data_IF_958135554553
#
_entry.id   IF_958135554553
#
_cell.length_a   1.000
_cell.length_b   1.000
_cell.length_c   1.000
_cell.angle_alpha   90.00
_cell.angle_beta   90.00
_cell.angle_gamma   90.00
#
_symmetry.space_group_name_H-M   'P 1'
#
loop_
_entity.id
_entity.type
_entity.pdbx_description
1 polymer ?
#
# COMPACT_ATOMS: atom_id res chain seq x y z
N UNK A 1 -33.34 62.54 34.25
CA UNK A 1 -32.72 62.27 33.27
C UNK A 1 -31.91 60.97 33.30
N UNK A 2 -32.48 59.77 33.63
CA UNK A 2 -30.91 58.60 33.26
C UNK A 2 -31.43 57.66 31.82
N UNK A 3 -30.00 58.35 31.37
CA UNK A 3 -29.51 57.55 30.31
C UNK A 3 -29.21 56.28 30.19
N UNK A 4 -29.88 55.07 29.68
CA UNK A 4 -29.78 53.79 29.71
C UNK A 4 -28.37 53.77 28.47
N UNK A 5 -27.49 53.12 28.96
CA UNK A 5 -26.26 52.60 28.58
C UNK A 5 -26.92 51.65 27.59
N UNK A 6 -27.44 51.06 26.29
CA UNK A 6 -27.63 50.05 25.48
C UNK A 6 -26.13 49.54 25.43
N UNK A 7 -25.58 48.49 26.14
CA UNK A 7 -23.86 47.73 25.37
C UNK A 7 -24.18 46.62 24.67
N UNK A 8 -24.47 47.23 23.35
CA UNK A 8 -24.06 45.89 22.50
C UNK A 8 -23.00 45.15 22.50
N UNK A 9 -23.13 43.72 23.30
CA UNK A 9 -22.10 42.77 22.84
C UNK A 9 -22.44 42.39 21.78
N UNK A 10 -21.17 42.63 20.96
CA UNK A 10 -20.83 42.10 19.44
C UNK A 10 -19.99 40.46 19.64
N UNK A 11 -21.32 39.92 20.14
CA UNK A 11 -20.40 38.23 19.78
C UNK A 11 -19.75 37.88 18.37
N UNK A 12 -18.60 37.82 18.67
CA UNK A 12 -17.49 37.81 17.52
C UNK A 12 -17.94 36.07 17.22
N UNK A 13 -18.64 35.57 16.32
CA UNK A 13 -18.81 34.46 15.73
C UNK A 13 -17.23 34.19 15.08
N UNK A 14 -16.16 33.39 16.05
CA UNK A 14 -15.08 32.83 15.79
C UNK A 14 -15.18 31.69 14.54
N UNK A 15 -14.77 32.25 13.20
CA UNK A 15 -14.68 31.35 11.87
C UNK A 15 -14.05 30.00 12.59
N UNK A 16 -14.87 29.02 13.09
CA UNK A 16 -13.82 27.85 13.18
C UNK A 16 -13.12 27.88 11.57
N UNK A 17 -12.25 28.15 11.05
CA UNK A 17 -11.33 27.76 10.00
C UNK A 17 -11.00 26.37 10.41
N UNK A 18 -11.64 25.30 9.79
CA UNK A 18 -11.26 23.97 10.01
C UNK A 18 -9.74 23.65 9.18
N UNK A 19 -9.20 23.89 10.44
CA UNK A 19 -7.27 23.18 10.81
C UNK A 19 -7.20 21.92 9.60
N UNK A 20 -6.76 21.94 8.31
CA UNK A 20 -6.56 20.69 7.54
C UNK A 20 -5.03 19.99 7.71
N UNK A 21 -5.36 18.62 8.30
CA UNK A 21 -4.56 17.70 8.66
C UNK A 21 -3.36 17.71 7.86
N UNK A 22 -2.67 17.26 7.72
CA UNK A 22 -1.52 16.78 6.25
C UNK A 22 -1.37 14.95 7.12
N UNK A 23 -1.04 14.03 5.69
CA UNK A 23 -0.33 12.72 6.18
C UNK A 23 0.68 12.96 5.00
N UNK A 24 1.92 12.39 5.78
CA UNK A 24 3.22 12.50 5.48
C UNK A 24 3.16 10.27 5.50
N UNK A 25 3.88 10.19 3.79
CA UNK A 25 4.26 9.00 4.19
C UNK A 25 5.56 8.74 3.89
N UNK A 26 6.67 8.05 4.59
CA UNK A 26 8.20 7.96 4.39
C UNK A 26 8.17 6.20 4.10
N UNK A 27 9.23 5.81 3.18
CA UNK A 27 8.78 4.62 2.93
C UNK A 27 11.06 4.38 2.97
N UNK A 28 11.08 3.17 2.91
CA UNK A 28 12.50 2.50 3.34
C UNK A 28 13.11 2.84 1.72
N UNK A 29 14.17 2.91 1.85
CA UNK A 29 15.20 2.59 0.55
C UNK A 29 15.05 1.24 0.04
N UNK A 30 15.39 0.43 1.24
CA UNK A 30 15.28 -0.99 1.17
C UNK A 30 13.87 -1.85 0.31
N UNK A 31 14.20 -2.10 -0.55
CA UNK A 31 13.41 -3.34 -1.51
C UNK A 31 13.01 -4.07 -1.18
N UNK A 32 11.98 -5.07 -1.30
CA UNK A 32 11.58 -6.47 -1.13
C UNK A 32 10.90 -7.13 -1.98
N UNK A 33 11.25 -8.38 -2.25
CA UNK A 33 10.49 -9.31 -3.08
C UNK A 33 9.23 -9.39 -2.52
N UNK A 34 8.05 -9.32 -3.11
CA UNK A 34 6.92 -9.76 -2.55
C UNK A 34 5.89 -10.91 -3.88
N UNK A 35 6.72 -10.52 -4.39
CA UNK A 35 5.94 -11.89 -5.49
C UNK A 35 4.41 -11.26 -5.90
N UNK A 36 3.85 -12.49 -6.32
CA UNK A 36 2.95 -12.35 -6.53
C UNK A 36 1.60 -12.65 -5.04
N UNK A 37 2.23 -12.19 -3.91
CA UNK A 37 1.47 -11.74 -2.75
C UNK A 37 0.28 -10.47 -2.92
N UNK A 38 -1.00 -11.14 -2.68
CA UNK A 38 -1.92 -10.12 -2.47
C UNK A 38 -1.88 -8.97 -1.36
N UNK A 39 -1.31 -8.04 -2.19
CA UNK A 39 -0.61 -6.66 -1.06
C UNK A 39 -2.07 -6.19 -0.61
N UNK A 40 -3.27 -5.80 -1.26
CA UNK A 40 -4.44 -5.53 -0.90
C UNK A 40 -5.07 -6.45 0.11
N UNK A 41 -5.39 -7.78 0.63
CA UNK A 41 -5.65 -8.52 1.18
C UNK A 41 -4.93 -8.51 2.17
N UNK A 42 -3.06 -8.76 2.05
CA UNK A 42 -2.32 -8.68 3.35
C UNK A 42 -1.95 -7.26 3.91
N UNK A 43 -2.55 -6.11 3.49
CA UNK A 43 -2.47 -4.80 3.84
C UNK A 43 -3.80 -4.14 4.57
N UNK A 44 -4.70 -3.66 3.53
CA UNK A 44 -5.80 -2.53 3.72
C UNK A 44 -6.42 -3.65 4.47
N UNK A 45 -6.92 -4.99 3.47
CA UNK A 45 -8.04 -5.30 4.29
C UNK A 45 -7.83 -6.31 5.54
N UNK A 46 -6.86 -6.75 6.07
CA UNK A 46 -6.20 -7.18 7.07
C UNK A 46 -6.37 -6.17 7.71
N UNK A 47 -6.31 -5.39 7.81
CA UNK A 47 -6.53 -3.88 9.06
C UNK A 47 -7.88 -3.68 9.51
N UNK A 48 -8.77 -3.69 8.45
CA UNK A 48 -10.34 -3.82 8.60
C UNK A 48 -11.14 -5.40 8.94
N UNK A 49 -10.29 -6.32 8.84
CA UNK A 49 -10.87 -7.54 8.83
C UNK A 49 -11.53 -7.74 10.42
N UNK A 50 -10.68 -7.31 11.36
CA UNK A 50 -10.97 -7.87 12.47
C UNK A 50 -11.82 -6.54 13.43
N UNK A 51 -12.89 -6.81 14.39
CA UNK A 51 -13.74 -5.95 15.29
C UNK A 51 -12.64 -6.41 16.74
N UNK A 52 -11.93 -5.01 16.93
CA UNK A 52 -10.78 -4.62 17.56
C UNK A 52 -10.21 -3.92 16.95
N UNK A 53 -9.98 -3.49 15.89
CA UNK A 53 -8.93 -2.81 15.06
C UNK A 53 -9.56 -1.64 14.77
N UNK A 54 -10.52 -0.76 16.12
CA UNK A 54 -10.78 0.52 15.67
C UNK A 54 -10.34 1.59 16.37
N UNK A 55 -9.24 0.95 17.55
CA UNK A 55 -8.09 1.93 17.66
C UNK A 55 -6.60 1.77 18.03
N UNK A 56 -6.20 0.31 17.24
CA UNK A 56 -5.30 -0.21 17.30
C UNK A 56 -4.60 -1.49 16.51
N UNK A 57 -3.84 -1.84 16.19
CA UNK A 57 -3.52 -2.51 15.12
C UNK A 57 -2.80 -3.60 15.60
N UNK A 58 -2.34 -4.79 15.71
CA UNK A 58 -0.96 -5.38 15.67
C UNK A 58 -1.33 -6.76 14.66
N UNK A 59 -0.96 -7.20 13.14
CA UNK A 59 -1.12 -7.88 12.32
C UNK A 59 0.33 -8.39 12.01
N UNK A 60 0.73 -9.70 12.66
CA UNK A 60 1.70 -10.39 12.29
C UNK A 60 1.79 -11.90 11.09
N UNK A 61 1.74 -11.88 9.62
CA UNK A 61 1.37 -13.05 9.22
C UNK A 61 2.35 -13.14 7.88
N UNK A 62 2.38 -14.50 7.84
CA UNK A 62 3.15 -15.02 6.28
C UNK A 62 2.59 -15.39 5.02
N UNK A 63 2.55 -15.17 4.18
CA UNK A 63 2.10 -14.83 2.98
C UNK A 63 3.06 -16.36 2.13
N UNK A 64 2.77 -17.05 1.60
CA UNK A 64 3.41 -17.74 0.61
C UNK A 64 3.51 -16.91 -0.89
N UNK A 65 4.37 -16.64 -1.61
CA UNK A 65 4.47 -16.51 -3.06
C UNK A 65 5.72 -16.91 -3.80
N UNK A 66 5.24 -16.34 -5.15
CA UNK A 66 5.89 -16.82 -6.49
C UNK A 66 6.87 -16.21 -6.87
N UNK A 67 7.93 -16.30 -7.28
CA UNK A 67 9.03 -15.37 -8.18
C UNK A 67 9.02 -15.43 -9.63
N UNK A 68 9.30 -16.70 -9.55
CA UNK A 68 9.75 -16.76 -11.58
C UNK A 68 8.53 -16.45 -12.18
N UNK A 69 8.91 -16.12 -13.40
CA UNK A 69 7.95 -15.72 -14.34
C UNK A 69 7.14 -16.82 -15.03
N UNK A 70 7.62 -17.85 -14.93
CA UNK A 70 6.85 -19.17 -15.31
C UNK A 70 6.80 -20.38 -14.24
N UNK A 71 5.48 -20.78 -14.14
CA UNK A 71 5.75 -21.78 -13.31
C UNK A 71 4.55 -23.17 -13.84
N UNK A 72 5.15 -24.49 -14.17
CA UNK A 72 4.36 -25.26 -13.89
C UNK A 72 3.49 -25.77 -13.29
N UNK A 73 3.71 -25.60 -11.74
CA UNK A 73 2.78 -26.05 -10.49
C UNK A 73 2.80 -24.31 -10.09
N UNK A 74 2.04 -25.31 -8.31
CA UNK A 74 1.71 -24.16 -7.73
C UNK A 74 3.05 -23.50 -6.51
N UNK A 75 3.87 -24.20 -6.88
CA UNK A 75 4.88 -24.30 -5.65
C UNK A 75 5.01 -23.08 -4.81
N UNK A 76 5.35 -22.98 -3.51
CA UNK A 76 5.71 -21.60 -2.63
C UNK A 76 7.17 -21.56 -3.28
N UNK A 77 8.01 -19.95 -3.25
CA UNK A 77 9.46 -19.88 -3.57
C UNK A 77 9.71 -18.92 -2.55
N UNK A 78 8.64 -18.34 -1.77
CA UNK A 78 9.06 -17.13 -0.92
C UNK A 78 7.60 -17.35 0.06
N UNK A 79 8.61 -16.74 1.43
CA UNK A 79 7.73 -16.51 2.22
C UNK A 79 7.85 -14.85 2.71
N UNK A 80 6.70 -14.46 2.31
CA UNK A 80 6.62 -12.77 2.65
C UNK A 80 5.89 -12.61 4.44
N UNK A 81 6.89 -12.25 5.13
CA UNK A 81 5.90 -11.96 6.13
C UNK A 81 5.63 -10.17 6.42
N UNK A 82 4.19 -10.13 6.88
CA UNK A 82 4.21 -8.52 6.48
C UNK A 82 3.56 -8.47 7.79
N UNK A 83 4.02 -7.59 8.63
CA UNK A 83 4.32 -7.08 9.88
C UNK A 83 3.24 -5.50 9.72
N UNK A 84 2.18 -5.21 10.48
CA UNK A 84 1.13 -4.10 10.78
C UNK A 84 1.08 -3.60 12.08
N UNK A 85 1.60 -2.49 11.87
CA UNK A 85 1.29 -1.78 13.50
C UNK A 85 0.64 -0.51 13.39
N UNK A 86 -0.13 0.13 13.84
CA UNK A 86 -0.88 1.44 13.86
C UNK A 86 -1.58 1.56 15.08
N UNK A 87 -1.79 2.79 15.43
CA UNK A 87 -2.61 3.53 16.68
C UNK A 87 -3.07 4.63 16.18
N UNK A 88 -4.25 4.88 16.75
CA UNK A 88 -5.05 6.11 16.23
C UNK A 88 -6.02 6.34 17.57
N UNK A 89 -6.01 7.52 17.39
CA UNK A 89 -6.68 8.21 18.82
C UNK A 89 -8.18 8.45 19.03
N UNK A 90 -8.88 7.59 18.28
CA UNK A 90 -10.17 7.29 18.38
C UNK A 90 -10.58 7.04 20.53
N UNK A 91 -10.41 7.79 20.88
CA UNK A 91 -10.98 8.26 22.53
C UNK A 91 -12.58 8.44 22.18
N UNK A 92 -13.47 7.45 21.86
CA UNK A 92 -14.86 7.43 21.61
C UNK A 92 -15.57 6.47 20.87
N UNK A 93 -14.60 6.07 19.90
CA UNK A 93 -15.01 5.17 18.97
C UNK A 93 -16.30 5.63 17.86
N UNK A 94 -16.13 7.24 17.65
CA UNK A 94 -17.12 7.50 16.49
C UNK A 94 -16.88 8.63 15.00
N UNK A 95 -15.12 8.58 15.22
CA UNK A 95 -14.54 8.76 14.05
C UNK A 95 -13.19 8.08 13.99
N UNK A 96 -13.30 7.35 12.72
CA UNK A 96 -11.99 6.53 12.36
C UNK A 96 -11.36 7.21 11.44
N UNK A 97 -11.40 8.76 10.95
CA UNK A 97 -10.71 9.49 10.03
C UNK A 97 -9.40 9.35 9.87
N UNK A 98 -8.63 9.78 11.18
CA UNK A 98 -7.43 9.41 11.40
C UNK A 98 -6.94 8.09 10.42
N UNK A 99 -7.74 6.88 10.99
CA UNK A 99 -7.14 5.44 10.63
C UNK A 99 -7.44 5.71 8.87
N UNK A 100 -8.90 5.86 8.99
CA UNK A 100 -8.83 5.80 7.30
C UNK A 100 -7.84 6.90 6.44
N UNK A 101 -7.61 7.47 6.67
CA UNK A 101 -6.40 8.69 6.23
C UNK A 101 -5.21 8.32 6.29
N UNK A 102 -4.38 7.33 6.77
CA UNK A 102 -3.21 6.90 7.27
C UNK A 102 -3.46 5.44 6.43
N UNK A 103 -4.62 4.52 6.38
CA UNK A 103 -4.30 3.48 5.82
C UNK A 103 -4.38 3.79 3.97
N UNK A 104 -5.79 4.83 3.97
CA UNK A 104 -5.83 4.80 2.54
C UNK A 104 -4.15 5.55 1.82
N UNK A 105 -3.04 6.77 2.47
CA UNK A 105 -2.07 6.85 2.62
C UNK A 105 -0.63 5.93 2.00
N UNK A 106 -1.08 4.93 2.93
CA UNK A 106 0.20 4.14 3.36
C UNK A 106 -0.57 2.81 1.96
N UNK A 107 -1.91 2.79 1.63
CA UNK A 107 -2.45 1.99 0.54
C UNK A 107 -1.74 2.70 -0.82
N UNK A 108 -1.99 3.65 -0.88
CA UNK A 108 -1.80 4.68 -2.49
C UNK A 108 -0.10 4.35 -2.28
N UNK A 109 0.72 4.45 -1.35
CA UNK A 109 2.36 4.23 -1.47
C UNK A 109 3.00 2.82 -2.38
N UNK A 110 2.43 1.77 -1.10
CA UNK A 110 2.37 0.43 -1.78
C UNK A 110 2.13 0.63 -3.45
N UNK A 111 0.88 0.24 -3.67
CA UNK A 111 0.45 0.65 -5.31
C UNK A 111 1.43 1.48 -5.99
N UNK A 112 1.33 2.40 -5.27
CA UNK A 112 2.57 3.46 -6.83
C UNK A 112 3.40 2.87 -6.76
N UNK A 113 4.29 2.48 -5.95
CA UNK A 113 5.61 2.10 -5.63
C UNK A 113 5.60 0.55 -6.53
N UNK A 114 4.69 -0.54 -6.19
CA UNK A 114 5.05 -1.83 -6.12
C UNK A 114 4.74 -1.96 -7.97
N UNK A 115 3.57 -0.57 -8.48
CA UNK A 115 3.51 -0.82 -9.65
C UNK A 115 4.54 -0.35 -10.55
N UNK A 116 5.23 0.22 -10.31
CA UNK A 116 6.81 0.43 -11.17
C UNK A 116 7.63 -0.85 -11.39
N UNK A 117 7.73 -1.54 -10.37
CA UNK A 117 8.49 -2.82 -10.77
C UNK A 117 7.52 -3.91 -11.23
N UNK A 118 6.13 -3.83 -11.33
CA UNK A 118 5.34 -4.77 -11.17
C UNK A 118 6.06 -5.57 -13.08
N UNK A 119 5.87 -7.41 -12.57
CA UNK A 119 6.12 -7.95 -13.45
C UNK A 119 5.17 -9.16 -13.60
N UNK A 120 4.99 -9.85 -14.62
CA UNK A 120 3.75 -11.10 -15.15
C UNK A 120 4.53 -12.45 -14.56
N UNK A 121 4.06 -13.54 -13.93
CA UNK A 121 3.75 -14.20 -13.42
C UNK A 121 3.01 -15.16 -13.87
N UNK A 122 3.34 -16.38 -14.19
CA UNK A 122 2.41 -17.25 -15.05
C UNK A 122 2.59 -18.28 -14.56
N UNK A 123 1.16 -19.40 -14.57
CA UNK A 123 1.00 -20.44 -13.59
C UNK A 123 0.16 -21.30 -14.72
N UNK A 124 0.29 -22.70 -14.04
CA UNK A 124 0.03 -23.68 -15.00
C UNK A 124 0.82 -23.89 -16.35
N UNK A 125 1.50 -23.29 -16.64
CA UNK A 125 3.10 -23.38 -17.57
C UNK A 125 2.36 -25.02 -18.40
N UNK A 126 2.52 -24.85 -19.60
CA UNK A 126 2.66 -26.56 -20.09
C UNK A 126 4.03 -25.65 -20.94
N UNK A 127 5.16 -26.39 -21.01
CA UNK A 127 6.83 -26.34 -21.64
C UNK A 127 6.00 -27.10 -22.81
N UNK A 128 6.21 -26.91 -24.01
CA UNK A 128 6.52 -27.57 -25.47
C UNK A 128 7.87 -27.83 -25.74
N UNK A 129 8.19 -28.62 -25.66
CA UNK A 129 9.93 -29.26 -26.43
C UNK A 129 9.07 -29.54 -27.68
N UNK A 130 9.86 -29.07 -28.38
CA UNK A 130 9.14 -29.57 -30.30
C UNK A 130 9.27 -31.28 -29.93
N UNK A 131 9.88 -32.28 -28.79
CA UNK A 131 9.75 -33.58 -29.13
C UNK A 131 8.38 -34.20 -28.32
N UNK A 132 8.41 -33.64 -26.88
CA UNK A 132 7.11 -33.98 -26.45
C UNK A 132 6.77 -33.09 -25.43
N UNK A 133 5.52 -32.19 -25.47
CA UNK A 133 4.82 -32.03 -24.53
C UNK A 133 5.06 -32.66 -23.15
N UNK A 134 5.18 -31.93 -21.94
CA UNK A 134 5.55 -32.37 -20.75
C UNK A 134 3.98 -32.47 -19.92
N UNK A 135 3.18 -32.37 -20.63
CA UNK A 135 1.78 -32.00 -20.05
C UNK A 135 0.84 -31.95 -20.91
N UNK A 136 -0.23 -31.60 -20.17
CA UNK A 136 -1.97 -31.41 -21.47
C UNK A 136 -1.74 -30.08 -20.96
N UNK A 137 -2.15 -29.55 -22.50
CA UNK A 137 -1.93 -28.25 -22.54
C UNK A 137 -2.75 -28.00 -22.36
N UNK A 138 -3.56 -27.20 -21.59
CA UNK A 138 -4.70 -26.00 -20.88
C UNK A 138 -5.59 -25.75 -22.06
N UNK A 139 -6.92 -25.83 -21.80
CA UNK A 139 -8.33 -25.40 -22.46
C UNK A 139 -8.10 -24.05 -23.09
N UNK A 140 -7.66 -23.33 -22.23
CA UNK A 140 -7.74 -21.80 -21.62
C UNK A 140 -6.35 -21.33 -21.77
N UNK A 141 -4.95 -20.95 -22.45
CA UNK A 141 -4.24 -19.92 -22.21
C UNK A 141 -4.22 -18.31 -22.00
N UNK A 142 -3.58 -17.77 -21.04
CA UNK A 142 -3.53 -16.43 -21.26
C UNK A 142 -2.27 -15.65 -21.94
N UNK A 143 -1.66 -16.53 -22.20
CA UNK A 143 -0.53 -16.04 -23.13
C UNK A 143 0.14 -17.22 -23.76
N UNK A 144 0.33 -17.49 -25.03
CA UNK A 144 0.90 -17.86 -25.73
C UNK A 144 2.74 -18.31 -26.08
N UNK A 145 3.11 -19.62 -26.96
CA UNK A 145 4.36 -19.75 -26.75
C UNK A 145 5.55 -18.65 -26.77
N UNK A 146 5.32 -17.80 -27.36
CA UNK A 146 6.60 -16.65 -27.25
C UNK A 146 6.25 -15.44 -26.43
N UNK A 147 4.56 -15.94 -26.29
CA UNK A 147 4.40 -14.22 -25.48
C UNK A 147 4.54 -14.18 -23.82
N UNK A 148 4.59 -15.28 -23.38
CA UNK A 148 4.60 -15.83 -21.59
C UNK A 148 6.04 -15.51 -21.43
N UNK A 149 7.12 -14.98 -22.83
CA UNK A 149 8.39 -14.67 -21.81
C UNK A 149 9.01 -15.56 -21.13
N UNK A 150 9.02 -16.99 -20.90
CA UNK A 150 9.57 -17.68 -20.22
C UNK A 150 10.85 -17.39 -19.81
N UNK A 151 11.89 -18.15 -19.31
CA UNK A 151 13.20 -17.84 -18.78
C UNK A 151 13.80 -18.77 -19.80
N UNK A 152 14.94 -18.68 -20.29
CA UNK A 152 15.69 -20.00 -21.29
C UNK A 152 14.99 -19.85 -22.86
N UNK A 153 13.99 -19.04 -23.69
CA UNK A 153 13.19 -19.34 -24.83
C UNK A 153 12.49 -20.13 -24.67
N UNK A 154 11.67 -20.51 -23.42
CA UNK A 154 11.53 -21.46 -23.77
C UNK A 154 9.56 -21.59 -23.98
N UNK A 155 9.04 -22.20 -25.07
CA UNK A 155 7.64 -21.92 -25.83
C UNK A 155 6.60 -22.63 -24.73
N UNK A 156 6.23 -22.00 -24.09
CA UNK A 156 5.07 -22.21 -23.06
C UNK A 156 3.56 -21.30 -23.13
N UNK A 157 2.81 -22.62 -23.01
CA UNK A 157 1.29 -21.93 -22.65
C UNK A 157 0.92 -22.13 -21.28
N UNK A 158 0.60 -21.38 -20.93
CA UNK A 158 0.45 -20.92 -19.49
C UNK A 158 -1.78 -20.62 -19.21
N UNK A 159 -2.03 -21.14 -18.05
CA UNK A 159 -3.57 -20.60 -17.80
C UNK A 159 -3.84 -19.66 -17.08
N UNK A 160 -2.84 -19.33 -16.35
CA UNK A 160 -2.84 -18.12 -15.28
C UNK A 160 -2.23 -17.14 -15.60
N UNK A 161 -2.47 -15.71 -15.06
CA UNK A 161 -1.32 -14.40 -15.16
C UNK A 161 -1.81 -13.73 -13.71
N UNK A 162 -0.68 -13.35 -12.94
CA UNK A 162 -0.82 -12.95 -12.18
C UNK A 162 0.30 -11.78 -11.87
N UNK A 163 0.37 -10.98 -10.94
CA UNK A 163 1.45 -9.65 -10.80
C UNK A 163 2.07 -9.99 -9.28
N UNK A 164 3.51 -10.26 -9.96
CA UNK A 164 4.80 -9.98 -8.90
C UNK A 164 4.91 -8.65 -8.64
N UNK A 165 5.16 -8.67 -7.34
CA UNK A 165 5.74 -7.47 -7.18
C UNK A 165 7.52 -6.96 -6.07
N UNK A 166 7.71 -5.88 -6.43
CA UNK A 166 8.60 -5.64 -5.11
C UNK A 166 7.92 -4.09 -4.57
N UNK A 167 8.43 -3.89 -3.19
CA UNK A 167 7.76 -3.15 -1.96
C UNK A 167 8.46 -2.80 -1.27
N UNK A 168 8.74 -1.55 -0.64
CA UNK A 168 9.45 -0.89 0.42
C UNK A 168 9.79 -1.96 1.67
N UNK A 169 10.53 -2.24 2.40
CA UNK A 169 10.52 -3.44 3.36
C UNK A 169 9.75 -2.20 4.76
N UNK A 170 9.89 -0.88 4.93
CA UNK A 170 8.89 -0.49 5.72
C UNK A 170 8.54 0.78 4.74
N UNK A 171 7.02 0.87 5.24
CA UNK A 171 6.26 1.78 4.99
C UNK A 171 5.68 2.52 6.29
N UNK A 172 5.99 4.10 6.99
CA UNK A 172 5.48 4.46 8.21
C UNK A 172 4.75 5.98 7.26
N UNK A 173 3.07 5.93 7.59
CA UNK A 173 2.46 6.72 7.75
C UNK A 173 2.38 7.76 9.34
N UNK A 174 2.15 9.13 9.13
CA UNK A 174 2.16 10.07 10.45
C UNK A 174 1.25 11.19 9.62
N UNK A 175 0.01 11.54 10.82
CA UNK A 175 -0.22 12.72 10.75
C UNK A 175 0.31 13.95 11.27
N UNK A 176 0.19 14.95 10.54
CA UNK A 176 0.25 16.29 11.38
C UNK A 176 -0.66 17.20 11.17
N UNK A 177 -0.29 18.37 12.88
CA UNK A 177 -1.69 18.90 12.69
C UNK A 177 -1.59 20.61 11.32
N UNK A 178 -2.30 21.16 11.37
CA UNK A 178 -1.84 22.51 10.35
C UNK A 178 -0.62 23.49 11.20
N UNK A 179 -0.24 23.31 12.54
CA UNK A 179 1.02 23.61 12.90
C UNK A 179 2.12 22.37 12.44
N UNK A 180 2.19 21.56 11.62
CA UNK A 180 3.26 21.09 11.68
C UNK A 180 3.79 19.95 13.39
N UNK A 181 2.72 20.01 13.91
CA UNK A 181 2.93 19.40 14.68
C UNK A 181 2.92 17.50 14.58
N UNK A 182 3.19 17.01 14.75
CA UNK A 182 3.09 14.98 14.52
C UNK A 182 2.23 14.98 15.81
N UNK A 183 0.90 14.26 15.50
CA UNK A 183 0.35 13.28 16.09
C UNK A 183 0.59 12.31 16.49
N UNK A 184 -0.23 11.60 17.55
CA UNK A 184 0.25 10.61 17.84
C UNK A 184 -0.30 8.86 17.09
N UNK A 185 -1.12 9.51 16.28
CA UNK A 185 -1.69 8.50 15.07
C UNK A 185 -0.77 8.41 14.05
N UNK A 186 -0.19 6.72 14.07
CA UNK A 186 0.86 6.21 13.48
C UNK A 186 0.00 5.07 12.42
N UNK A 187 0.84 4.77 11.70
CA UNK A 187 0.84 3.19 10.86
C UNK A 187 2.26 3.16 10.46
N UNK A 188 2.38 1.87 10.85
CA UNK A 188 3.65 1.11 10.35
C UNK A 188 3.37 -0.04 9.44
N UNK A 189 3.76 -0.51 8.10
CA UNK A 189 3.88 -1.68 7.64
C UNK A 189 4.97 -1.84 7.38
N UNK A 190 5.80 -3.13 7.72
CA UNK A 190 6.48 -3.94 7.30
C UNK A 190 6.81 -5.20 6.76
N UNK A 191 7.53 -5.28 5.41
CA UNK A 191 7.28 -6.27 4.59
C UNK A 191 9.05 -7.27 4.65
N UNK A 192 9.21 -8.49 4.89
CA UNK A 192 9.88 -9.24 4.90
C UNK A 192 10.06 -10.14 3.87
N UNK A 193 10.99 -10.89 3.40
CA UNK A 193 10.96 -11.92 2.28
C UNK A 193 12.25 -12.93 3.01
N UNK A 194 11.61 -14.06 2.46
CA UNK A 194 12.89 -15.04 2.22
C UNK A 194 13.76 -15.10 1.18
N UNK A 195 13.70 -14.26 -0.18
CA UNK A 195 14.52 -13.84 -1.22
C UNK A 195 16.01 -13.41 -0.06
N UNK A 196 16.99 -13.28 -1.05
CA UNK A 196 18.36 -12.83 -0.42
C UNK A 196 18.80 -11.39 -0.99
N UNK A 197 18.09 -10.47 -1.85
CA UNK A 197 18.47 -9.45 -2.81
C UNK A 197 17.30 -8.34 -2.69
N UNK A 198 18.33 -7.35 -1.65
CA UNK A 198 17.49 -6.14 -1.19
C UNK A 198 17.97 -5.00 -2.77
N UNK A 199 17.37 -4.29 -3.21
CA UNK A 199 17.61 -3.55 -3.79
C UNK A 199 17.52 -2.01 -3.75
N UNK A 200 17.48 -0.92 -3.86
CA UNK A 200 17.60 0.40 -3.75
C UNK A 200 16.24 0.79 -4.11
N UNK A 201 15.34 1.51 -3.65
CA UNK A 201 13.99 2.02 -4.07
C UNK A 201 13.33 3.23 -4.23
N UNK A 202 14.19 3.74 -2.97
CA UNK A 202 14.19 5.77 -2.52
C UNK A 202 14.20 6.53 -4.15
N UNK A 203 14.94 6.03 -5.27
CA UNK A 203 14.70 7.01 -6.45
C UNK A 203 13.78 6.60 -7.67
N UNK A 204 12.73 5.99 -6.54
CA UNK A 204 10.89 5.96 -6.94
C UNK A 204 10.84 6.71 -6.33
N UNK A 205 10.91 7.07 -5.26
CA UNK A 205 9.69 8.25 -4.68
C UNK A 205 10.09 9.44 -5.27
N UNK A 206 11.02 9.98 -5.98
CA UNK A 206 11.24 11.41 -6.31
C UNK A 206 10.29 11.32 -7.65
N UNK A 207 10.26 10.09 -8.44
CA UNK A 207 9.63 9.71 -9.44
C UNK A 207 7.98 10.24 -9.17
N UNK A 208 7.60 9.88 -8.41
CA UNK A 208 6.18 9.61 -7.45
C UNK A 208 5.68 11.09 -6.67
N UNK A 209 6.92 11.93 -6.74
CA UNK A 209 5.87 12.84 -5.73
C UNK A 209 4.96 13.70 -6.46
N UNK A 210 5.37 14.04 -7.60
CA UNK A 210 4.19 15.14 -8.67
C UNK A 210 2.65 14.14 -8.26
N UNK A 211 2.83 12.87 -8.07
CA UNK A 211 1.33 11.79 -8.05
C UNK A 211 0.86 11.76 -7.26
N UNK A 212 1.93 11.82 -5.36
CA UNK A 212 1.75 12.13 -4.51
C UNK A 212 0.73 13.46 -3.98
N UNK A 213 1.71 14.23 -4.48
CA UNK A 213 1.25 16.03 -4.24
C UNK A 213 -0.31 16.13 -5.14
N UNK A 214 -0.64 15.52 -5.96
CA UNK A 214 -1.83 15.42 -6.84
C UNK A 214 -3.05 14.61 -6.22
N UNK A 215 -2.52 14.25 -5.19
CA UNK A 215 -3.57 13.18 -4.37
C UNK A 215 -4.91 14.13 -3.60
N UNK A 216 -6.21 13.65 -3.62
CA UNK A 216 -7.15 13.95 -2.92
C UNK A 216 -8.00 13.16 -2.23
N UNK A 217 -8.05 12.90 -0.78
CA UNK A 217 -8.87 11.92 -0.09
C UNK A 217 -10.54 12.37 -0.55
N UNK A 218 -10.74 11.07 -0.76
CA UNK A 218 -12.15 11.22 -1.35
C UNK A 218 -13.22 11.27 0.03
N UNK A 219 -14.35 11.69 -0.35
CA UNK A 219 -15.61 11.99 0.78
C UNK A 219 -15.17 12.99 1.91
N UNK A 220 -15.43 12.56 3.11
CA UNK A 220 -14.94 13.28 4.12
C UNK A 220 -13.89 14.14 4.44
N UNK A 221 -13.00 12.96 4.51
CA UNK A 221 -11.88 12.85 4.71
C UNK A 221 -10.94 14.36 3.48
N UNK A 222 -11.31 14.40 2.69
CA UNK A 222 -11.00 15.75 1.43
C UNK A 222 -11.55 16.87 2.22
N UNK A 223 -12.49 17.02 3.12
CA UNK A 223 -12.76 18.12 4.01
C UNK A 223 -12.32 18.10 5.42
N UNK A 224 -11.00 17.30 6.19
CA UNK A 224 -10.50 17.20 7.14
C UNK A 224 -8.62 17.02 6.70
N UNK A 225 -8.04 16.65 5.65
CA UNK A 225 -6.97 16.65 5.44
C UNK A 225 -6.55 17.38 3.93
N UNK A 226 -5.40 17.96 4.09
CA UNK A 226 -5.14 18.83 2.73
C UNK A 226 -5.10 18.16 2.12
N UNK A 227 -5.10 18.41 0.70
CA UNK A 227 -4.63 17.75 -0.50
C UNK A 227 -3.42 17.52 -0.58
N UNK A 228 -2.88 16.29 -1.41
CA UNK A 228 -1.79 15.65 -1.35
C UNK A 228 -0.84 15.25 -0.57
N UNK A 229 0.17 13.72 -0.39
CA UNK A 229 0.41 13.16 0.24
C UNK A 229 2.19 13.37 0.12
N UNK A 230 2.66 13.92 1.41
CA UNK A 230 4.10 13.93 1.65
C UNK A 230 4.88 12.62 1.04
N UNK A 231 5.63 12.41 0.03
CA UNK A 231 6.13 11.02 0.34
C UNK A 231 8.12 11.30 0.49
N UNK A 232 8.70 10.38 1.50
CA UNK A 232 9.80 11.05 2.21
C UNK A 232 10.52 9.46 1.84
N UNK A 233 11.72 9.66 1.66
CA UNK A 233 12.49 8.37 1.80
C UNK A 233 13.35 7.92 2.94
N UNK A 234 12.83 7.39 4.02
CA UNK A 234 13.38 6.77 5.08
C UNK A 234 14.21 5.80 5.49
N UNK A 235 14.87 6.15 6.59
CA UNK A 235 16.21 5.00 7.01
C UNK A 235 15.31 3.68 7.67
#
# INVERSE_FOLDING_TARGET
MKLLKISVMLTAFASTILALQKVEVRVSDEMVEAGNVDLYAATWEAIYAENGNQRAVTIDKTYPGQLKRCHQDLKTEINVRVYVEGAWGDTGGVNHNNRDALVQAAWKAINEISAKDAYDIFTGCCFTDPIQPSCSVPSKFVCDRDSCGCQGGQHAVCSTRTTGHKVPSHINAYIYDDHDNLLSDHLQITFSSSSTEPSGGCGIVGTLTSEFAGFAFPGVLGTLFQKGIELGCGA
#
